data_IF_964474306414
#
_entry.id   IF_964474306414
#
_cell.length_a   1.000
_cell.length_b   1.000
_cell.length_c   1.000
_cell.angle_alpha   90.00
_cell.angle_beta   90.00
_cell.angle_gamma   90.00
#
_symmetry.space_group_name_H-M   'P 1'
#
loop_
_entity.id
_entity.type
_entity.pdbx_description
1 polymer ?
#
# COMPACT_ATOMS: atom_id res chain seq x y z
N UNK A 1 6.27 -31.59 12.50
CA UNK A 1 7.22 -30.73 12.39
C UNK A 1 6.86 -29.60 11.29
N UNK A 2 6.67 -28.42 11.75
CA UNK A 2 6.35 -27.12 10.59
C UNK A 2 7.60 -26.98 10.39
N UNK A 3 7.59 -26.99 8.93
CA UNK A 3 8.49 -26.03 7.90
C UNK A 3 8.39 -24.92 7.87
N UNK A 4 9.55 -23.75 9.00
CA UNK A 4 9.48 -22.30 8.85
C UNK A 4 9.29 -22.24 7.37
N UNK A 5 8.97 -21.30 6.80
CA UNK A 5 8.99 -21.14 5.11
C UNK A 5 9.72 -19.61 5.57
N UNK A 6 11.33 -20.68 4.75
CA UNK A 6 12.38 -18.78 4.55
C UNK A 6 12.04 -17.94 4.27
N UNK A 7 10.57 -17.53 3.80
CA UNK A 7 10.27 -16.47 2.91
C UNK A 7 8.63 -16.18 3.66
N UNK A 8 8.07 -15.36 4.07
CA UNK A 8 6.89 -14.70 4.66
C UNK A 8 6.45 -14.62 3.36
N UNK A 9 4.96 -15.22 2.90
CA UNK A 9 4.36 -14.92 1.85
C UNK A 9 3.17 -14.06 2.17
N UNK A 10 2.86 -12.65 1.50
CA UNK A 10 1.88 -11.97 1.74
C UNK A 10 0.82 -11.86 0.74
N UNK A 11 -0.33 -11.01 0.84
CA UNK A 11 -1.21 -11.32 0.03
C UNK A 11 -1.78 -10.01 -0.26
N UNK A 12 -2.29 -9.44 -1.57
CA UNK A 12 -2.87 -8.03 -1.21
C UNK A 12 -4.70 -7.92 -1.02
N UNK A 13 -5.17 -7.73 -0.38
CA UNK A 13 -6.67 -7.52 -0.57
C UNK A 13 -7.59 -6.72 -1.39
N UNK A 14 -6.36 -6.33 -2.54
CA UNK A 14 -7.33 -5.87 -3.39
C UNK A 14 -8.37 -6.31 -4.00
N UNK A 15 -8.21 -7.77 -4.38
CA UNK A 15 -9.43 -7.95 -5.22
C UNK A 15 -11.13 -8.01 -3.87
N UNK A 16 -10.73 -7.17 -3.00
CA UNK A 16 -12.16 -7.37 -2.43
C UNK A 16 -12.35 -6.40 -2.02
N UNK A 17 -10.86 -5.07 -2.59
CA UNK A 17 -11.44 -3.50 -2.20
C UNK A 17 -12.00 -2.84 -3.69
N UNK A 18 -10.99 -3.36 -4.73
CA UNK A 18 -11.53 -3.07 -5.82
C UNK A 18 -12.34 -3.82 -6.92
N UNK A 19 -13.66 -3.63 -6.71
CA UNK A 19 -14.72 -4.64 -7.37
C UNK A 19 -15.36 -3.92 -8.66
N UNK A 20 -16.43 -4.40 -9.08
CA UNK A 20 -17.27 -4.00 -10.17
C UNK A 20 -17.94 -2.50 -9.51
N UNK A 21 -18.62 -2.54 -8.48
CA UNK A 21 -19.08 -1.63 -7.85
C UNK A 21 -17.15 -0.15 -7.12
N UNK A 22 -16.34 -0.20 -8.12
CA UNK A 22 -15.35 0.86 -7.77
C UNK A 22 -14.63 0.19 -6.35
N UNK A 23 -13.67 1.37 -5.89
CA UNK A 23 -12.90 1.16 -4.79
C UNK A 23 -13.49 1.78 -3.62
N UNK A 24 -13.38 0.33 -2.78
CA UNK A 24 -14.09 0.53 -1.56
C UNK A 24 -13.06 -0.03 -0.31
N UNK A 25 -12.55 0.72 0.61
CA UNK A 25 -11.67 0.70 1.89
C UNK A 25 -12.71 1.35 3.20
N UNK A 26 -13.01 0.13 3.83
CA UNK A 26 -13.05 0.25 5.32
C UNK A 26 -13.26 -1.09 5.98
N UNK A 27 -13.67 -1.29 7.27
CA UNK A 27 -13.47 -2.30 8.12
C UNK A 27 -14.08 -3.49 7.49
N UNK A 28 -15.59 -3.53 6.67
CA UNK A 28 -16.06 -4.83 6.69
C UNK A 28 -15.67 -5.54 5.32
N UNK A 29 -14.97 -4.39 4.35
CA UNK A 29 -14.58 -5.28 3.58
C UNK A 29 -13.19 -6.01 3.80
N UNK A 30 -12.48 -5.13 4.70
CA UNK A 30 -11.15 -6.38 5.30
C UNK A 30 -11.67 -7.25 6.01
N UNK A 31 -12.42 -6.81 6.95
CA UNK A 31 -13.41 -8.20 7.43
C UNK A 31 -13.55 -9.63 7.07
N UNK A 32 -14.20 -9.14 5.71
CA UNK A 32 -14.39 -10.38 4.34
C UNK A 32 -13.42 -10.61 4.02
N UNK A 33 -12.08 -9.96 3.13
CA UNK A 33 -10.98 -10.47 3.13
C UNK A 33 -10.48 -11.55 3.97
N UNK A 34 -10.11 -10.77 5.03
CA UNK A 34 -9.08 -11.60 5.91
C UNK A 34 -10.03 -12.91 6.93
N UNK A 35 -11.58 -12.88 6.56
CA UNK A 35 -12.45 -14.12 7.05
C UNK A 35 -12.20 -15.70 5.85
N UNK A 36 -12.00 -14.84 4.41
CA UNK A 36 -11.55 -15.76 3.41
C UNK A 36 -10.51 -16.24 3.48
N UNK A 37 -9.35 -15.32 3.58
CA UNK A 37 -7.38 -15.97 3.69
C UNK A 37 -7.29 -16.57 4.95
N UNK A 38 -8.09 -16.75 6.16
CA UNK A 38 -7.54 -17.55 7.12
C UNK A 38 -8.31 -18.60 6.87
N UNK A 39 -8.41 -19.33 5.76
CA UNK A 39 -8.78 -20.84 5.26
C UNK A 39 -8.19 -21.13 4.02
N UNK A 40 -7.12 -20.17 3.99
CA UNK A 40 -5.97 -20.08 2.53
C UNK A 40 -4.70 -20.54 3.09
N UNK A 41 -4.57 -20.69 4.49
CA UNK A 41 -2.89 -20.51 4.60
C UNK A 41 -2.18 -18.85 4.50
N UNK A 42 -3.04 -18.03 3.94
CA UNK A 42 -1.86 -16.79 4.23
C UNK A 42 -1.81 -16.66 5.36
N UNK A 43 -0.57 -15.86 5.98
CA UNK A 43 -0.32 -15.23 7.48
C UNK A 43 0.04 -14.30 7.50
N UNK A 44 0.09 -13.35 6.45
CA UNK A 44 0.57 -12.20 5.97
C UNK A 44 -0.74 -11.33 5.13
N UNK A 45 -0.83 -9.80 5.37
CA UNK A 45 -1.74 -8.96 4.86
C UNK A 45 -0.97 -8.27 3.91
N UNK A 46 -0.63 -7.42 3.08
CA UNK A 46 -0.27 -6.21 2.63
C UNK A 46 -1.20 -5.08 3.55
N UNK A 47 -0.53 -4.26 4.02
CA UNK A 47 -0.73 -3.22 4.71
C UNK A 47 -2.32 -2.25 3.61
N UNK A 48 -3.52 -1.92 4.21
CA UNK A 48 -4.56 -1.20 3.50
C UNK A 48 -5.24 -0.69 4.71
N UNK A 49 -4.86 0.24 5.49
CA UNK A 49 -5.45 0.86 6.48
C UNK A 49 -6.82 1.66 6.14
N UNK A 50 -7.97 1.94 6.48
CA UNK A 50 -8.98 2.72 6.39
C UNK A 50 -8.11 4.24 7.41
N UNK A 51 -9.23 5.17 6.77
CA UNK A 51 -9.02 6.11 7.39
C UNK A 51 -9.93 6.42 8.46
N UNK A 52 -10.82 5.47 8.83
CA UNK A 52 -11.27 5.29 10.19
C UNK A 52 -10.82 5.00 11.18
N UNK A 53 -9.72 3.88 10.79
CA UNK A 53 -9.08 3.56 11.46
C UNK A 53 -7.28 3.77 12.13
N UNK A 54 -6.96 3.32 13.27
CA UNK A 54 -5.78 3.47 13.58
C UNK A 54 -5.12 2.23 13.15
N UNK A 55 -3.86 2.30 13.63
CA UNK A 55 -2.92 1.26 13.73
C UNK A 55 -2.95 0.40 14.36
N UNK A 56 -3.37 0.55 15.61
CA UNK A 56 -3.98 -0.34 16.66
C UNK A 56 -4.77 -1.63 16.62
N UNK A 57 -6.03 -0.51 15.73
CA UNK A 57 -6.90 -1.61 15.61
C UNK A 57 -6.87 -2.34 14.94
N UNK A 58 -6.36 -1.94 13.19
CA UNK A 58 -6.05 -2.63 12.27
C UNK A 58 -5.28 -4.05 12.70
N UNK A 59 -4.20 -3.64 13.44
CA UNK A 59 -2.68 -4.98 13.79
C UNK A 59 -4.18 -5.69 14.74
N UNK A 60 -4.88 -5.17 15.41
CA UNK A 60 -5.71 -6.01 16.44
C UNK A 60 -6.94 -6.43 15.33
N UNK A 61 -6.68 -6.59 14.33
CA UNK A 61 -8.28 -7.17 13.58
C UNK A 61 -7.44 -8.50 12.93
N UNK A 62 -6.17 -7.99 11.91
CA UNK A 62 -5.28 -9.05 11.76
C UNK A 62 -5.42 -9.65 12.69
N UNK A 63 -4.64 -9.82 13.64
CA UNK A 63 -4.40 -10.90 15.07
C UNK A 63 -5.60 -11.59 15.06
N UNK A 64 -6.73 -11.24 14.98
CA UNK A 64 -7.80 -11.64 15.34
C UNK A 64 -8.25 -13.04 14.21
N UNK A 65 -7.99 -12.84 12.75
CA UNK A 65 -7.61 -13.70 11.78
C UNK A 65 -6.74 -14.43 11.56
N UNK A 66 -5.71 -14.16 12.63
CA UNK A 66 -4.04 -14.96 12.51
C UNK A 66 -3.39 -14.32 11.46
N UNK A 67 -3.51 -13.04 11.00
CA UNK A 67 -2.46 -12.26 10.41
C UNK A 67 -1.60 -11.45 10.78
N UNK A 68 -0.46 -11.12 10.36
CA UNK A 68 0.23 -10.33 10.46
C UNK A 68 0.02 -9.15 9.56
N UNK A 69 0.69 -7.98 9.82
CA UNK A 69 0.99 -6.94 8.71
C UNK A 69 2.18 -7.07 7.57
N UNK A 70 2.35 -6.93 6.07
CA UNK A 70 3.48 -6.93 5.55
C UNK A 70 3.42 -5.86 4.89
N UNK A 71 4.50 -4.94 3.97
CA UNK A 71 4.55 -4.11 3.00
C UNK A 71 3.64 -3.66 2.35
N UNK A 72 2.66 -2.63 2.80
CA UNK A 72 1.73 -1.60 2.31
C UNK A 72 2.14 -1.09 0.62
N UNK A 73 0.98 -0.63 0.25
CA UNK A 73 1.52 0.15 -1.03
C UNK A 73 0.55 1.93 -0.89
N UNK A 74 1.46 2.90 -1.53
CA UNK A 74 1.51 4.26 -1.23
C UNK A 74 1.67 4.48 -2.78
N UNK A 75 0.02 5.39 -3.47
CA UNK A 75 0.11 6.28 -4.40
C UNK A 75 0.18 7.65 -3.97
N UNK A 76 0.84 8.47 -4.53
CA UNK A 76 -0.02 9.47 -4.90
C UNK A 76 0.28 10.24 -6.29
N UNK A 77 -0.28 11.85 -6.63
CA UNK A 77 0.39 12.08 -7.94
C UNK A 77 1.44 12.24 -8.05
N UNK A 78 2.68 11.43 -7.68
CA UNK A 78 3.73 11.82 -8.54
C UNK A 78 4.34 12.72 -9.39
N UNK A 79 3.34 12.93 -10.94
CA UNK A 79 3.65 13.52 -12.20
C UNK A 79 3.28 14.61 -12.56
N UNK A 80 2.90 15.33 -11.11
CA UNK A 80 2.34 16.50 -10.56
C UNK A 80 2.86 17.27 -9.42
N UNK A 81 3.75 18.24 -9.81
CA UNK A 81 4.79 19.12 -9.22
C UNK A 81 4.23 19.63 -7.52
N UNK A 82 2.85 20.09 -8.29
CA UNK A 82 2.22 21.23 -6.85
C UNK A 82 1.76 20.19 -5.99
N UNK A 83 1.79 19.12 -6.18
CA UNK A 83 1.24 17.82 -4.87
C UNK A 83 2.24 17.00 -4.86
N UNK A 84 3.57 17.41 -4.75
CA UNK A 84 4.92 16.74 -4.19
C UNK A 84 5.06 16.82 -2.35
N UNK A 85 4.37 18.20 -1.97
CA UNK A 85 4.55 18.66 -0.64
C UNK A 85 3.70 17.89 0.05
N UNK A 86 2.28 17.51 -0.76
CA UNK A 86 1.21 17.08 -0.41
C UNK A 86 1.83 15.56 0.34
N UNK A 87 2.33 14.98 -1.13
CA UNK A 87 2.64 13.48 -0.90
C UNK A 87 3.69 13.27 0.13
N UNK A 88 4.69 14.34 0.52
CA UNK A 88 5.22 14.34 1.21
C UNK A 88 4.47 13.83 2.86
N UNK A 89 3.99 14.47 3.11
CA UNK A 89 3.44 14.76 4.31
C UNK A 89 2.26 13.05 4.55
N UNK A 90 1.54 12.70 3.15
CA UNK A 90 0.93 11.56 3.42
C UNK A 90 1.56 10.05 3.67
N UNK A 91 2.59 10.08 3.09
CA UNK A 91 4.10 9.05 2.83
C UNK A 91 4.71 8.92 4.15
N UNK A 92 4.76 10.11 4.98
CA UNK A 92 5.42 10.26 6.41
C UNK A 92 3.99 9.69 7.12
N UNK A 93 2.98 9.52 7.10
CA UNK A 93 2.34 9.02 8.20
C UNK A 93 1.48 7.32 7.69
N UNK A 94 1.68 7.41 6.72
CA UNK A 94 1.56 6.13 6.21
C UNK A 94 2.90 5.06 6.81
N UNK A 95 4.23 5.77 6.64
CA UNK A 95 5.38 5.22 7.04
C UNK A 95 5.24 5.28 8.57
N UNK A 96 4.53 6.04 9.61
CA UNK A 96 4.11 6.20 10.80
C UNK A 96 3.88 5.06 11.25
N UNK A 97 2.19 4.73 10.40
CA UNK A 97 1.71 3.31 10.64
C UNK A 97 1.58 2.67 10.27
N UNK A 98 2.71 2.01 9.49
CA UNK A 98 3.94 0.91 9.20
C UNK A 98 5.21 0.59 10.55
N UNK A 99 5.50 1.05 10.47
CA UNK A 99 6.12 1.31 12.14
C UNK A 99 5.42 0.24 13.23
N UNK A 100 4.57 1.72 13.45
CA UNK A 100 3.42 0.95 14.16
C UNK A 100 2.69 -0.73 14.03
N UNK A 101 3.00 -1.14 13.06
CA UNK A 101 2.52 -2.74 13.16
C UNK A 101 3.72 -3.42 12.25
N UNK A 102 4.73 -3.01 12.86
CA UNK A 102 6.26 -3.32 12.55
C UNK A 102 6.40 -3.74 11.61
N UNK A 103 6.36 -3.07 10.80
CA UNK A 103 6.98 -3.08 8.98
C UNK A 103 7.36 -1.91 8.77
N UNK A 104 9.17 -1.99 8.25
CA UNK A 104 9.77 -1.13 8.12
C UNK A 104 9.81 -0.76 6.73
N UNK A 105 9.40 -1.38 5.38
CA UNK A 105 9.38 -1.01 4.17
C UNK A 105 7.69 -0.95 3.32
N UNK A 106 7.44 -0.22 2.69
CA UNK A 106 6.49 0.03 1.90
C UNK A 106 6.77 0.32 0.23
N UNK A 107 5.62 -0.05 -0.29
CA UNK A 107 5.96 -0.08 -1.38
C UNK A 107 5.29 1.60 -2.36
N UNK A 108 6.43 2.31 -2.99
CA UNK A 108 5.70 3.65 -3.65
C UNK A 108 5.35 3.80 -5.05
N UNK A 109 4.02 4.35 -5.21
CA UNK A 109 3.90 4.44 -7.11
C UNK A 109 3.54 5.96 -7.40
N UNK A 110 3.38 6.41 -8.53
CA UNK A 110 2.39 7.42 -9.20
C UNK A 110 1.45 6.45 -9.12
N UNK A 111 0.32 7.68 -9.00
CA UNK A 111 -1.08 7.48 -9.06
C UNK A 111 -1.11 6.40 -10.64
N UNK A 112 -2.37 5.62 -10.97
CA UNK A 112 -2.93 5.85 -12.41
C UNK A 112 -4.02 6.86 -12.81
N UNK A 113 -3.26 7.17 -13.96
CA UNK A 113 -3.93 8.06 -14.47
C UNK A 113 -4.51 7.53 -15.83
N UNK A 114 -5.80 8.25 -16.21
CA UNK A 114 -6.49 7.93 -17.22
C UNK A 114 -5.85 7.12 -18.45
N UNK A 115 -5.07 7.71 -18.73
CA UNK A 115 -3.89 6.89 -19.87
C UNK A 115 -3.71 5.90 -19.73
N UNK A 116 -3.11 5.57 -18.45
CA UNK A 116 -2.73 4.46 -17.97
C UNK A 116 -3.95 3.34 -17.64
N UNK A 117 -4.58 3.83 -17.51
CA UNK A 117 -6.24 2.74 -17.57
C UNK A 117 -6.38 2.28 -18.87
N UNK A 118 -6.77 2.93 -19.86
CA UNK A 118 -6.48 2.64 -21.06
C UNK A 118 -6.02 2.04 -22.25
N UNK A 119 -4.60 1.92 -21.39
CA UNK A 119 -3.46 1.53 -22.33
C UNK A 119 -2.69 0.50 -21.07
N UNK A 120 -3.55 -0.55 -20.88
CA UNK A 120 -2.69 -1.04 -19.67
C UNK A 120 -1.71 -2.18 -20.10
N UNK A 121 -1.05 -2.27 -18.86
CA UNK A 121 0.16 -3.20 -19.44
C UNK A 121 1.43 -2.47 -20.55
N UNK A 122 1.26 -1.34 -21.13
CA UNK A 122 1.95 -0.79 -22.05
C UNK A 122 2.31 0.48 -21.52
N UNK A 123 3.62 0.80 -22.52
CA UNK A 123 4.31 2.06 -21.84
C UNK A 123 3.41 3.04 -22.88
N UNK A 124 3.10 4.18 -22.41
CA UNK A 124 2.15 5.17 -23.61
C UNK A 124 2.38 6.76 -23.20
N UNK A 125 2.71 6.96 -24.50
CA UNK A 125 2.64 8.86 -24.14
C UNK A 125 4.10 9.10 -23.62
N UNK A 126 5.56 8.47 -24.22
CA UNK A 126 6.19 8.59 -23.14
C UNK A 126 6.90 10.26 -22.64
N UNK A 127 7.34 10.66 -22.11
CA UNK A 127 7.37 12.37 -21.73
C UNK A 127 8.61 12.15 -20.66
N UNK A 128 9.97 12.52 -21.25
CA UNK A 128 10.92 12.73 -20.64
C UNK A 128 11.43 13.66 -19.29
N UNK A 129 10.33 14.94 -19.40
CA UNK A 129 10.09 15.79 -18.73
C UNK A 129 9.23 14.97 -17.37
N UNK A 130 8.05 14.96 -17.83
CA UNK A 130 6.89 14.01 -16.81
C UNK A 130 7.86 12.89 -15.97
N UNK A 131 8.87 12.34 -16.50
CA UNK A 131 9.66 11.01 -15.56
C UNK A 131 10.40 11.58 -14.83
N UNK A 132 11.00 13.40 -15.08
CA UNK A 132 12.00 13.68 -14.36
C UNK A 132 11.10 14.33 -12.88
N UNK A 133 10.33 14.84 -13.46
CA UNK A 133 9.23 15.33 -12.07
C UNK A 133 8.47 14.06 -11.35
N UNK A 134 8.39 13.22 -11.88
CA UNK A 134 8.10 11.53 -11.11
C UNK A 134 9.54 11.30 -10.33
N UNK A 135 10.18 11.14 -10.64
CA UNK A 135 11.57 10.75 -9.86
C UNK A 135 11.99 11.94 -8.29
N UNK A 136 11.99 13.02 -8.96
CA UNK A 136 11.66 14.18 -8.39
C UNK A 136 10.84 14.15 -6.79
N UNK A 137 9.57 13.68 -7.21
CA UNK A 137 8.27 13.45 -6.45
C UNK A 137 8.56 12.29 -5.13
N UNK A 138 9.00 11.17 -5.99
CA UNK A 138 9.63 10.12 -5.81
C UNK A 138 10.52 10.12 -4.60
N UNK A 139 11.71 10.53 -4.88
CA UNK A 139 13.27 10.59 -4.52
C UNK A 139 12.54 11.71 -3.12
N UNK A 140 12.03 12.75 -2.82
CA UNK A 140 11.56 13.62 -1.71
C UNK A 140 10.63 12.70 -1.07
N UNK A 141 9.68 11.77 -1.30
CA UNK A 141 9.23 11.08 -0.81
C UNK A 141 9.91 10.10 -0.12
N UNK A 142 11.01 9.12 -0.84
CA UNK A 142 11.91 7.93 0.37
C UNK A 142 12.24 8.84 0.85
N UNK A 143 13.04 9.98 0.66
CA UNK A 143 14.21 10.88 1.87
C UNK A 143 13.00 11.12 3.09
N UNK A 144 12.11 11.39 3.08
CA UNK A 144 10.82 12.05 4.22
C UNK A 144 10.71 10.67 4.84
N UNK A 145 10.79 9.59 4.97
CA UNK A 145 10.66 8.32 5.68
C UNK A 145 11.91 7.61 5.97
N UNK A 146 13.08 7.79 5.47
CA UNK A 146 14.51 7.36 5.13
C UNK A 146 15.02 6.97 7.06
N UNK A 147 14.51 7.38 7.57
CA UNK A 147 14.80 7.48 9.12
C UNK A 147 14.38 6.22 9.84
N UNK A 148 12.69 5.48 9.35
CA UNK A 148 12.42 4.41 9.71
C UNK A 148 11.23 3.56 8.95
N UNK A 149 11.32 3.69 7.52
CA UNK A 149 11.16 2.87 6.29
C UNK A 149 11.69 2.99 5.17
N UNK A 150 11.76 2.00 4.72
CA UNK A 150 12.38 2.09 3.12
C UNK A 150 11.62 2.04 2.03
#
# INVERSE_FOLDING_TARGET
MSTTLKHRTAINPLPWILGDGGYRLDRGILQEAMTALSQVGFTHLTIELPADMTPAEYGALLSEHSLAAAPGYFSAPFHDRQRHAQAVGDIKRHAHAHLQLGVDTAFIATDLIPDRIAHPAVGFAPDADRTLVIADGLAAAAAATAEGVR
#
